data_IF_613879842631
#
_entry.id   IF_613879842631
#
_cell.length_a   1.000
_cell.length_b   1.000
_cell.length_c   1.000
_cell.angle_alpha   90.00
_cell.angle_beta   90.00
_cell.angle_gamma   90.00
#
_symmetry.space_group_name_H-M   'P 1'
#
loop_
_entity.id
_entity.type
_entity.pdbx_description
1 polymer ?
#
# COMPACT_ATOMS: atom_id res chain seq x y z
N UNK A 1 -47.17 34.84 -4.81
CA UNK A 1 -46.64 33.38 -4.81
C UNK A 1 -47.17 32.92 -3.46
N UNK A 2 -47.19 31.08 -3.56
CA UNK A 2 -47.77 30.21 -2.41
C UNK A 2 -47.60 30.07 -1.53
N UNK A 3 -47.61 30.63 -0.05
CA UNK A 3 -46.93 30.02 1.00
C UNK A 3 -46.12 29.33 0.49
N UNK A 4 -46.18 28.23 0.50
CA UNK A 4 -45.72 26.79 0.37
C UNK A 4 -44.41 27.05 -0.68
N UNK A 5 -44.35 27.70 -1.65
CA UNK A 5 -43.53 28.40 -2.68
C UNK A 5 -42.56 29.03 -1.62
N UNK A 6 -42.64 29.77 -1.21
CA UNK A 6 -41.87 30.85 -0.17
C UNK A 6 -41.05 30.04 0.57
N UNK A 7 -41.48 29.07 1.22
CA UNK A 7 -41.35 28.30 2.38
C UNK A 7 -40.13 27.35 1.69
N UNK A 8 -40.55 26.75 0.99
CA UNK A 8 -39.61 25.79 -0.56
C UNK A 8 -38.60 26.62 -0.69
N UNK A 9 -38.49 28.33 -1.08
CA UNK A 9 -37.28 28.63 -1.73
C UNK A 9 -36.72 29.53 -0.44
N UNK A 10 -36.81 29.52 0.73
CA UNK A 10 -35.66 29.48 2.10
C UNK A 10 -35.44 28.56 2.43
N UNK A 11 -36.02 27.51 2.00
CA UNK A 11 -35.31 25.84 3.04
C UNK A 11 -34.05 25.57 2.05
N UNK A 12 -34.39 25.98 0.50
CA UNK A 12 -33.29 26.12 -0.77
C UNK A 12 -32.35 26.96 0.12
N UNK A 13 -32.47 27.86 -0.07
CA UNK A 13 -31.43 28.59 0.33
C UNK A 13 -30.47 28.75 1.40
N UNK A 14 -31.37 28.27 2.57
CA UNK A 14 -30.58 27.87 3.62
C UNK A 14 -29.72 26.82 3.59
N UNK A 15 -30.37 25.50 2.86
CA UNK A 15 -29.71 24.23 2.67
C UNK A 15 -28.90 24.66 1.70
N UNK A 16 -28.72 25.64 0.52
CA UNK A 16 -27.47 25.89 -0.14
C UNK A 16 -26.48 26.57 0.79
N UNK A 17 -26.69 27.44 1.67
CA UNK A 17 -25.97 28.03 2.66
C UNK A 17 -24.75 26.95 3.18
N UNK A 18 -25.98 26.54 4.17
CA UNK A 18 -25.66 25.16 5.16
C UNK A 18 -24.30 24.23 4.04
N UNK A 19 -24.80 23.89 3.10
CA UNK A 19 -23.87 22.51 2.10
C UNK A 19 -22.53 23.37 1.67
N UNK A 20 -22.38 24.64 1.20
CA UNK A 20 -21.49 25.14 0.66
C UNK A 20 -20.75 25.93 2.49
N UNK A 21 -20.69 26.08 3.34
CA UNK A 21 -20.34 25.93 5.12
C UNK A 21 -19.64 24.34 5.42
N UNK A 22 -20.75 23.49 5.14
CA UNK A 22 -19.81 22.38 5.38
C UNK A 22 -19.34 21.71 4.66
N UNK A 23 -19.05 22.29 2.71
CA UNK A 23 -18.33 21.61 2.12
C UNK A 23 -16.79 22.38 2.53
N UNK A 24 -16.88 23.66 2.97
CA UNK A 24 -15.48 24.14 3.10
C UNK A 24 -14.91 24.08 4.49
N UNK A 25 -15.64 23.56 5.12
CA UNK A 25 -15.33 23.06 6.88
C UNK A 25 -14.54 21.42 6.51
N UNK A 26 -15.08 21.06 5.87
CA UNK A 26 -15.09 19.57 4.87
C UNK A 26 -13.31 19.88 4.30
N UNK A 27 -13.50 20.78 3.52
CA UNK A 27 -11.73 21.04 2.45
C UNK A 27 -11.00 21.35 3.91
N UNK A 28 -11.45 22.18 4.56
CA UNK A 28 -10.59 22.94 5.53
C UNK A 28 -9.64 21.51 6.33
N UNK A 29 -10.95 20.73 6.87
CA UNK A 29 -10.46 19.41 7.75
C UNK A 29 -9.30 18.71 7.14
N UNK A 30 -9.81 18.36 5.82
CA UNK A 30 -9.04 17.22 5.31
C UNK A 30 -7.74 17.60 4.56
N UNK A 31 -7.22 19.53 4.41
CA UNK A 31 -6.03 20.62 4.13
C UNK A 31 -5.24 20.12 5.15
N UNK A 32 -6.31 20.30 6.20
CA UNK A 32 -5.17 20.90 7.93
C UNK A 32 -4.75 19.12 8.30
N UNK A 33 -5.79 17.93 8.08
CA UNK A 33 -4.82 16.54 8.28
C UNK A 33 -4.11 16.02 7.46
N UNK A 34 -3.66 17.04 5.77
CA UNK A 34 -2.76 16.72 4.98
C UNK A 34 -1.50 17.14 5.53
N UNK A 35 -1.98 18.41 6.20
CA UNK A 35 -0.20 19.31 6.53
C UNK A 35 -0.27 18.43 7.69
N UNK A 36 -0.78 18.26 8.66
CA UNK A 36 -0.38 17.48 9.90
C UNK A 36 -0.16 16.13 10.21
N UNK A 37 -0.05 15.40 8.77
CA UNK A 37 -0.33 13.70 8.19
C UNK A 37 0.55 14.21 6.60
N UNK A 38 1.48 14.51 6.39
CA UNK A 38 2.11 14.64 5.23
C UNK A 38 2.37 12.97 4.57
N UNK A 39 1.60 12.42 3.85
CA UNK A 39 1.64 11.07 3.52
C UNK A 39 2.98 11.00 2.56
N UNK A 40 3.97 10.62 2.38
CA UNK A 40 4.58 10.20 1.61
C UNK A 40 4.79 9.85 0.44
N UNK A 41 5.08 9.83 -0.85
CA UNK A 41 4.79 8.94 -1.61
C UNK A 41 5.99 8.05 -1.51
N UNK A 42 6.14 6.53 -1.64
CA UNK A 42 6.91 5.50 -1.52
C UNK A 42 6.90 4.96 -2.68
N UNK A 43 8.31 4.90 -3.52
CA UNK A 43 8.49 4.48 -4.43
C UNK A 43 9.31 3.26 -4.09
N UNK A 44 8.88 2.04 -4.77
CA UNK A 44 9.57 0.76 -4.72
C UNK A 44 9.83 -0.36 -5.71
N UNK A 45 10.88 0.12 -6.35
CA UNK A 45 11.46 -0.51 -7.67
C UNK A 45 12.14 -1.43 -7.87
N UNK A 46 11.65 -2.65 -8.11
CA UNK A 46 12.05 -3.92 -8.16
C UNK A 46 13.45 -4.18 -9.36
N UNK A 47 14.71 -4.57 -8.68
CA UNK A 47 15.49 -4.81 -9.59
C UNK A 47 16.26 -6.37 -10.13
N UNK A 48 16.37 -6.59 -11.32
CA UNK A 48 16.30 -7.80 -11.68
C UNK A 48 17.83 -8.12 -11.76
N UNK A 49 18.81 -7.20 -12.00
CA UNK A 49 20.31 -7.27 -12.27
C UNK A 49 20.57 -7.26 -11.25
N UNK A 50 21.55 -8.84 -11.94
CA UNK A 50 22.36 -9.51 -11.03
C UNK A 50 23.92 -8.91 -10.67
N UNK A 51 24.54 -7.62 -11.49
CA UNK A 51 25.17 -6.77 -10.98
C UNK A 51 25.03 -5.40 -10.91
N UNK A 52 24.82 -4.66 -9.91
CA UNK A 52 24.97 -3.34 -9.63
C UNK A 52 25.70 -2.17 -8.89
N UNK A 53 25.67 -1.14 -8.79
CA UNK A 53 26.36 -0.30 -7.71
C UNK A 53 25.39 0.53 -7.18
N UNK A 54 26.33 0.23 -5.08
CA UNK A 54 24.76 1.09 -4.58
C UNK A 54 26.03 1.80 -3.40
N UNK A 55 25.88 2.93 -2.85
CA UNK A 55 26.48 4.08 -2.09
C UNK A 55 28.11 3.32 -2.16
N UNK A 56 28.27 3.77 -3.95
CA UNK A 56 29.59 3.46 -3.78
C UNK A 56 30.02 2.13 -4.08
N UNK A 57 29.68 1.18 -3.76
CA UNK A 57 30.03 0.04 -3.73
C UNK A 57 29.09 -2.03 -4.94
N UNK A 58 29.96 -2.47 -4.98
CA UNK A 58 29.25 -3.36 -6.11
C UNK A 58 28.52 -4.42 -5.36
N UNK A 59 27.61 -4.41 -5.85
CA UNK A 59 26.76 -5.63 -5.56
C UNK A 59 26.55 -6.91 -6.53
N UNK A 60 26.99 -8.27 -6.14
CA UNK A 60 27.35 -9.18 -7.08
C UNK A 60 26.05 -10.06 -6.34
N UNK A 61 25.02 -11.05 -7.18
CA UNK A 61 24.18 -12.16 -6.86
C UNK A 61 24.67 -12.94 -7.63
N UNK A 62 25.16 -14.46 -7.32
CA UNK A 62 25.57 -15.52 -7.95
C UNK A 62 24.73 -16.76 -7.84
N UNK A 63 24.50 -17.60 -8.03
CA UNK A 63 23.77 -19.15 -7.78
C UNK A 63 24.87 -20.13 -7.61
N UNK A 64 25.21 -20.99 -6.78
CA UNK A 64 25.69 -22.13 -5.99
C UNK A 64 24.31 -22.68 -5.43
N UNK A 65 24.20 -23.44 -6.86
CA UNK A 65 22.71 -24.30 -6.84
C UNK A 65 23.56 -25.55 -7.82
N UNK A 66 21.94 -26.73 -7.53
CA UNK A 66 21.97 -27.91 -8.41
C UNK A 66 21.40 -27.70 -9.30
N UNK A 67 21.28 -29.08 -10.47
CA UNK A 67 20.75 -29.21 -11.48
C UNK A 67 18.70 -29.32 -10.78
N UNK A 68 18.87 -29.19 -9.63
CA UNK A 68 17.06 -29.12 -8.77
C UNK A 68 17.03 -28.08 -8.99
N UNK A 69 17.89 -27.04 -8.91
CA UNK A 69 18.08 -25.42 -8.43
C UNK A 69 18.10 -25.43 -6.97
N UNK A 70 17.98 -26.35 -6.22
CA UNK A 70 18.49 -26.06 -4.66
C UNK A 70 20.18 -26.02 -4.60
N UNK A 71 20.20 -25.53 -3.15
CA UNK A 71 21.22 -24.56 -3.25
C UNK A 71 21.50 -23.29 -2.03
N UNK A 72 22.33 -22.23 -2.49
CA UNK A 72 22.04 -20.77 -1.95
C UNK A 72 22.25 -20.11 -3.07
N UNK A 73 21.80 -18.44 -2.88
CA UNK A 73 21.98 -17.82 -3.70
C UNK A 73 22.49 -16.79 -3.02
N UNK A 74 24.68 -16.59 -3.19
CA UNK A 74 25.64 -16.07 -2.72
C UNK A 74 25.56 -14.25 -3.37
N UNK A 75 25.21 -13.37 -2.24
CA UNK A 75 24.95 -11.91 -2.32
C UNK A 75 26.00 -11.27 -1.78
N UNK A 76 27.05 -10.31 -2.53
CA UNK A 76 28.23 -9.77 -1.91
C UNK A 76 28.16 -8.58 -2.17
N UNK A 77 28.27 -7.69 -1.61
CA UNK A 77 28.43 -6.31 -1.04
C UNK A 77 29.87 -5.37 -0.49
N UNK A 78 30.32 -5.63 -1.77
CA UNK A 78 32.20 -5.09 -1.04
C UNK A 78 32.52 -6.11 -0.69
N UNK A 79 33.16 -6.43 0.70
CA UNK A 79 33.67 -7.48 1.57
C UNK A 79 32.95 -8.15 1.71
N UNK A 80 31.46 -7.73 2.10
CA UNK A 80 30.35 -8.58 3.11
C UNK A 80 29.71 -9.80 2.05
N UNK A 81 29.51 -10.76 2.78
CA UNK A 81 28.79 -11.54 1.45
C UNK A 81 27.93 -12.69 2.21
N UNK A 82 26.55 -12.59 1.84
CA UNK A 82 25.79 -12.97 2.64
C UNK A 82 25.16 -14.28 1.79
N UNK A 83 24.80 -15.46 2.30
CA UNK A 83 24.36 -16.65 1.70
C UNK A 83 22.98 -17.05 2.03
N UNK A 84 21.77 -16.85 0.77
CA UNK A 84 20.42 -17.05 1.13
C UNK A 84 20.27 -18.59 0.82
N UNK A 85 20.00 -19.72 1.49
CA UNK A 85 19.63 -20.74 1.06
C UNK A 85 18.22 -21.08 0.58
N UNK A 86 18.16 -21.57 -0.87
CA UNK A 86 17.27 -21.35 -1.72
C UNK A 86 15.65 -21.52 -1.28
N UNK A 87 14.20 -21.40 -1.58
CA UNK A 87 13.73 -21.06 -0.62
C UNK A 87 12.41 -21.76 -1.23
N UNK A 88 13.02 -21.60 -2.66
CA UNK A 88 11.49 -22.27 -3.76
C UNK A 88 12.43 -22.73 -4.76
N UNK A 89 13.17 -24.00 -5.06
CA UNK A 89 14.06 -24.46 -6.26
C UNK A 89 13.34 -24.35 -7.52
N UNK A 90 14.25 -23.92 -8.35
CA UNK A 90 13.48 -23.51 -9.87
C UNK A 90 14.53 -24.18 -10.74
N UNK A 91 14.25 -25.47 -11.17
CA UNK A 91 15.19 -26.51 -11.97
C UNK A 91 15.66 -25.70 -13.30
N UNK A 92 14.65 -24.82 -13.84
CA UNK A 92 14.61 -24.47 -15.05
C UNK A 92 15.92 -23.22 -14.81
N UNK A 93 16.79 -22.80 -15.88
CA UNK A 93 17.82 -21.60 -15.91
C UNK A 93 17.05 -20.42 -16.43
N UNK A 94 16.62 -19.23 -15.36
CA UNK A 94 15.95 -18.63 -16.08
C UNK A 94 16.84 -17.45 -16.21
N UNK A 95 16.99 -16.26 -17.06
CA UNK A 95 18.13 -15.19 -17.06
C UNK A 95 17.64 -14.10 -15.63
N UNK A 96 19.31 -13.59 -15.28
CA UNK A 96 19.13 -12.63 -14.01
C UNK A 96 18.12 -13.71 -12.60
N UNK A 97 17.21 -12.30 -11.87
CA UNK A 97 16.98 -12.81 -10.76
C UNK A 97 15.59 -13.51 -11.30
N UNK A 98 15.41 -13.36 -12.19
CA UNK A 98 14.23 -14.26 -12.36
C UNK A 98 13.81 -15.66 -12.11
N UNK A 99 15.05 -16.60 -11.54
CA UNK A 99 15.25 -18.19 -11.37
C UNK A 99 14.14 -18.16 -9.85
N UNK A 100 14.47 -16.87 -9.20
CA UNK A 100 14.30 -16.57 -7.89
C UNK A 100 13.16 -15.68 -7.18
N UNK A 101 12.47 -14.95 -8.45
CA UNK A 101 11.39 -14.13 -7.84
C UNK A 101 10.63 -14.84 -7.22
N UNK A 102 10.25 -15.93 -7.06
CA UNK A 102 9.34 -16.43 -6.47
C UNK A 102 9.18 -16.65 -4.75
N UNK A 103 10.44 -16.34 -4.41
CA UNK A 103 10.54 -16.18 -2.86
C UNK A 103 11.77 -14.90 -2.52
N UNK A 104 12.77 -14.11 -3.78
CA UNK A 104 13.65 -13.02 -3.95
C UNK A 104 13.72 -12.14 -4.68
N UNK A 105 13.87 -11.02 -3.63
CA UNK A 105 13.69 -9.66 -5.22
C UNK A 105 14.67 -8.95 -4.36
N UNK A 106 15.59 -8.08 -4.98
CA UNK A 106 16.14 -7.02 -4.65
C UNK A 106 15.00 -5.88 -5.36
N UNK A 107 14.96 -4.99 -3.92
CA UNK A 107 13.84 -3.23 -4.35
C UNK A 107 14.94 -2.29 -3.88
N UNK A 108 14.70 -1.36 -4.61
CA UNK A 108 15.05 -0.13 -3.94
C UNK A 108 14.04 0.64 -3.56
N UNK A 109 13.86 1.01 -2.21
CA UNK A 109 12.72 2.02 -1.91
C UNK A 109 13.17 3.24 -1.77
N UNK A 110 12.22 4.20 -1.96
CA UNK A 110 12.64 6.19 -1.49
C UNK A 110 10.98 6.51 -1.01
N UNK A 111 11.75 7.05 -0.17
CA UNK A 111 10.72 8.18 0.66
C UNK A 111 10.45 9.09 0.31
N UNK A 112 9.41 9.96 -0.86
CA UNK A 112 9.60 11.25 -0.95
C UNK A 112 8.56 11.90 -0.90
N UNK A 113 8.53 13.19 -0.92
CA UNK A 113 7.81 13.94 -0.60
C UNK A 113 6.43 13.80 -1.05
N UNK A 114 5.51 14.23 -0.75
CA UNK A 114 4.31 14.16 -1.78
C UNK A 114 3.93 14.92 -2.91
N UNK A 115 3.46 14.75 -4.58
CA UNK A 115 4.20 14.95 -5.17
C UNK A 115 5.19 14.90 -5.74
N UNK A 116 5.58 14.01 -5.59
CA UNK A 116 7.33 14.12 -6.11
C UNK A 116 6.56 13.53 -7.53
N UNK A 117 7.63 13.88 -8.25
CA UNK A 117 7.58 12.55 -9.49
C UNK A 117 8.74 11.40 -9.48
N UNK A 118 8.47 10.08 -9.70
CA UNK A 118 10.19 9.20 -9.70
C UNK A 118 11.30 9.90 -10.06
N UNK A 119 11.49 10.15 -11.15
CA UNK A 119 12.71 10.89 -11.77
C UNK A 119 13.15 12.08 -10.73
N UNK A 120 12.07 12.81 -10.00
CA UNK A 120 12.92 13.85 -8.99
C UNK A 120 13.16 12.76 -7.99
N UNK A 121 12.14 12.23 -7.66
CA UNK A 121 12.77 11.58 -6.26
C UNK A 121 14.34 10.56 -6.27
N UNK A 122 14.23 9.94 -7.73
CA UNK A 122 15.64 9.64 -7.75
C UNK A 122 16.81 10.58 -7.73
N UNK A 123 16.76 11.58 -8.31
CA UNK A 123 17.73 12.86 -7.90
C UNK A 123 17.99 13.02 -6.74
N UNK A 124 16.74 13.34 -6.25
CA UNK A 124 16.90 13.67 -4.51
C UNK A 124 17.51 12.50 -3.98
N UNK A 125 17.35 11.36 -4.03
CA UNK A 125 17.88 10.18 -3.45
C UNK A 125 19.17 10.02 -3.95
N UNK A 126 19.98 10.66 -5.05
CA UNK A 126 21.16 10.45 -5.37
C UNK A 126 21.92 11.66 -5.22
N UNK A 127 21.20 12.79 -5.04
CA UNK A 127 21.97 13.55 -4.35
C UNK A 127 21.72 14.05 -1.88
N UNK A 128 21.42 12.58 -1.83
CA UNK A 128 21.39 12.25 -0.07
C UNK A 128 20.18 13.17 0.64
N UNK A 129 19.33 14.14 -0.27
CA UNK A 129 18.45 14.54 0.29
C UNK A 129 16.78 13.79 1.07
N UNK A 130 16.79 12.55 0.41
CA UNK A 130 15.96 11.52 0.75
C UNK A 130 16.40 10.40 1.27
N UNK A 131 15.65 9.31 2.05
CA UNK A 131 16.09 8.20 2.12
C UNK A 131 16.09 7.48 1.02
N UNK A 132 17.73 6.75 0.51
CA UNK A 132 17.54 5.52 -0.75
C UNK A 132 17.79 4.64 -0.13
N UNK A 133 17.04 3.50 0.21
CA UNK A 133 17.38 2.23 0.58
C UNK A 133 17.31 1.47 -0.57
N UNK A 134 18.49 0.10 -0.38
CA UNK A 134 18.46 -1.18 -1.10
C UNK A 134 18.76 -2.53 -0.31
N UNK A 135 17.42 -3.00 -0.56
CA UNK A 135 16.92 -4.14 0.48
C UNK A 135 16.70 -5.40 -0.34
N UNK A 136 17.47 -6.82 0.20
CA UNK A 136 16.74 -7.69 -0.90
C UNK A 136 15.82 -8.47 0.40
N UNK A 137 14.27 -8.29 -0.57
CA UNK A 137 13.76 -9.48 0.19
C UNK A 137 13.21 -10.81 -0.07
N UNK A 138 13.33 -11.52 0.75
CA UNK A 138 13.05 -13.02 1.00
C UNK A 138 11.39 -13.07 1.83
N UNK A 139 11.17 -14.25 1.31
CA UNK A 139 10.11 -14.76 0.85
C UNK A 139 9.81 -16.07 2.13
N UNK A 140 9.93 -16.41 3.19
CA UNK A 140 10.12 -17.24 3.80
C UNK A 140 8.79 -18.39 4.20
N UNK A 141 8.87 -19.69 2.95
CA UNK A 141 7.70 -20.43 3.35
C UNK A 141 8.02 -21.21 5.05
N UNK A 142 7.40 -20.80 5.85
CA UNK A 142 7.51 -21.52 7.04
C UNK A 142 6.63 -22.88 7.42
N UNK A 143 7.07 -23.59 6.77
CA UNK A 143 6.29 -25.01 6.25
C UNK A 143 5.98 -25.72 7.90
N UNK A 144 6.29 -25.56 9.20
CA UNK A 144 6.78 -26.21 10.45
C UNK A 144 5.02 -26.14 11.27
N UNK A 145 4.73 -24.67 11.05
CA UNK A 145 3.80 -23.53 11.51
C UNK A 145 2.00 -24.54 10.59
N UNK A 146 2.34 -25.36 9.58
CA UNK A 146 1.61 -25.87 8.71
C UNK A 146 1.46 -26.96 8.45
N UNK A 147 2.05 -28.06 9.43
CA UNK A 147 1.55 -29.78 8.98
C UNK A 147 -0.15 -29.63 8.50
N UNK A 148 0.20 -29.77 7.45
CA UNK A 148 -0.83 -30.08 6.64
C UNK A 148 -1.26 -28.64 5.56
N UNK A 149 -0.76 -27.83 5.69
CA UNK A 149 -0.97 -26.64 4.67
C UNK A 149 -0.30 -26.73 3.43
N UNK A 150 0.58 -27.68 3.22
CA UNK A 150 1.87 -27.92 2.39
C UNK A 150 1.62 -29.39 2.35
N UNK A 151 0.70 -30.16 2.07
CA UNK A 151 0.71 -31.12 1.95
C UNK A 151 1.20 -31.52 0.53
N UNK A 152 2.08 -32.74 0.70
CA UNK A 152 2.67 -33.54 -0.48
C UNK A 152 1.69 -34.42 -0.70
N UNK A 153 0.50 -33.77 -0.85
CA UNK A 153 -1.01 -34.69 -1.40
C UNK A 153 -1.33 -33.52 -2.09
N UNK A 154 -1.65 -32.92 -3.14
CA UNK A 154 -2.70 -32.00 -3.49
C UNK A 154 -3.31 -32.12 -3.48
N UNK A 155 -4.20 -32.11 -2.73
CA UNK A 155 -6.29 -31.89 -2.66
C UNK A 155 -6.53 -31.34 -4.18
N UNK A 156 -7.30 -32.11 -4.74
CA UNK A 156 -7.76 -31.13 -5.88
C UNK A 156 -8.47 -29.88 -5.43
N UNK A 157 -7.71 -29.01 -6.05
CA UNK A 157 -8.10 -27.38 -6.45
C UNK A 157 -7.05 -26.48 -5.08
N UNK A 158 -6.00 -27.42 -5.01
CA UNK A 158 -5.16 -26.60 -4.25
C UNK A 158 -4.21 -25.82 -5.46
N UNK A 159 -4.51 -23.84 -5.76
CA UNK A 159 -4.60 -23.92 -6.64
C UNK A 159 -3.83 -22.20 -5.16
N UNK A 160 -3.23 -21.40 -5.89
CA UNK A 160 -2.22 -19.94 -4.82
C UNK A 160 -3.30 -19.38 -4.42
N UNK A 161 -4.24 -19.47 -4.22
CA UNK A 161 -5.81 -18.97 -3.44
C UNK A 161 -5.52 -19.62 -2.14
N UNK A 162 -5.30 -20.30 -1.70
CA UNK A 162 -5.14 -20.65 -0.06
C UNK A 162 -4.16 -20.30 0.64
N UNK A 163 -2.73 -20.19 0.40
CA UNK A 163 -1.95 -19.11 1.01
C UNK A 163 -2.24 -18.26 1.73
N UNK A 164 -2.48 -18.74 3.21
CA UNK A 164 -3.05 -18.03 4.44
C UNK A 164 -1.80 -17.10 4.53
N UNK A 165 -1.96 -15.42 4.25
CA UNK A 165 -1.20 -14.48 4.30
C UNK A 165 -0.84 -14.39 5.62
N UNK A 166 -1.58 -14.76 7.07
CA UNK A 166 -0.99 -15.06 8.50
C UNK A 166 0.37 -15.71 8.71
N UNK A 167 0.71 -16.36 7.19
CA UNK A 167 1.75 -17.50 7.17
C UNK A 167 2.92 -17.13 6.72
N UNK A 168 3.11 -15.74 6.37
CA UNK A 168 3.92 -15.07 5.49
C UNK A 168 5.03 -14.46 6.55
N UNK A 169 6.20 -14.73 5.86
CA UNK A 169 7.86 -14.10 7.14
C UNK A 169 8.41 -13.58 5.90
N UNK A 170 8.77 -12.81 6.01
CA UNK A 170 9.70 -12.08 5.49
C UNK A 170 11.15 -11.84 6.06
N UNK A 171 12.21 -11.87 5.71
CA UNK A 171 13.67 -12.00 5.19
C UNK A 171 14.21 -10.15 4.73
N UNK A 172 14.48 -9.69 5.60
CA UNK A 172 15.08 -8.47 4.74
C UNK A 172 16.40 -8.00 5.22
N UNK A 173 16.98 -7.86 3.99
CA UNK A 173 18.71 -7.60 4.41
C UNK A 173 18.52 -6.12 3.48
N UNK A 174 18.89 -5.31 4.49
CA UNK A 174 19.63 -3.63 3.78
C UNK A 174 20.74 -3.40 3.71
N UNK A 175 21.11 -2.84 2.79
CA UNK A 175 22.84 -2.75 2.52
C UNK A 175 22.74 -0.98 2.76
N UNK A 176 23.86 -1.19 3.83
CA UNK A 176 24.22 0.28 4.60
C UNK A 176 25.49 0.93 3.72
N UNK A 177 25.30 2.24 3.86
CA UNK A 177 26.51 3.17 3.57
C UNK A 177 27.72 2.44 3.58
N UNK A 178 28.11 1.85 5.31
CA UNK A 178 29.16 2.23 5.90
C UNK A 178 29.81 0.47 5.09
N UNK A 179 28.90 -0.12 4.51
CA UNK A 179 29.34 -1.86 3.75
C UNK A 179 28.44 -2.70 4.56
N UNK A 180 27.68 -3.05 5.75
CA UNK A 180 27.32 -3.34 6.42
C UNK A 180 26.26 -4.01 6.17
N UNK A 181 25.23 -5.42 5.88
CA UNK A 181 24.20 -5.50 5.56
C UNK A 181 23.49 -5.83 7.09
N UNK A 182 22.32 -4.94 7.08
CA UNK A 182 21.34 -4.97 8.53
C UNK A 182 20.32 -6.20 7.71
N UNK A 183 20.38 -7.82 8.66
CA UNK A 183 19.48 -8.43 8.47
C UNK A 183 18.15 -8.46 9.61
N UNK A 184 16.95 -8.09 9.38
CA UNK A 184 15.77 -8.66 10.06
C UNK A 184 14.69 -9.45 9.40
N UNK A 185 14.26 -10.07 9.76
CA UNK A 185 13.04 -11.02 9.90
C UNK A 185 11.86 -10.89 10.50
N UNK A 186 10.86 -11.17 9.85
CA UNK A 186 9.33 -10.29 10.03
C UNK A 186 8.19 -10.83 9.72
N UNK A 187 7.39 -11.33 10.35
CA UNK A 187 5.84 -11.72 10.31
C UNK A 187 4.82 -10.74 9.53
N UNK A 188 3.91 -11.16 8.95
CA UNK A 188 2.59 -10.37 8.20
C UNK A 188 2.12 -10.64 9.88
N UNK A 189 1.57 -8.90 9.70
CA UNK A 189 0.19 -8.81 10.98
C UNK A 189 -0.61 -9.96 10.99
N UNK A 190 -0.89 -10.12 12.48
CA UNK A 190 -1.69 -11.31 12.53
C UNK A 190 -2.76 -11.05 13.61
N UNK A 191 -2.82 -8.89 13.91
CA UNK A 191 -3.52 -8.72 14.78
C UNK A 191 -4.60 -8.22 13.99
N UNK A 192 -5.73 -7.13 14.48
CA UNK A 192 -6.94 -6.52 14.02
C UNK A 192 -6.51 -4.95 13.57
N UNK A 193 -6.60 -4.49 12.14
CA UNK A 193 -5.78 -3.30 11.72
C UNK A 193 -5.65 -2.30 12.62
N UNK A 194 -6.27 -2.26 14.22
CA UNK A 194 -6.64 -1.10 14.59
C UNK A 194 -5.45 -1.59 16.34
N UNK A 195 -5.09 -2.61 16.08
CA UNK A 195 -4.25 -3.14 16.86
C UNK A 195 -2.45 -3.13 16.68
N UNK A 196 -2.03 -2.72 18.19
CA UNK A 196 -0.29 -2.91 17.74
C UNK A 196 0.01 -3.59 17.44
N UNK A 197 0.95 -3.92 15.66
CA UNK A 197 1.16 -5.09 15.86
C UNK A 197 2.19 -5.86 16.74
N UNK A 198 1.94 -7.11 16.75
CA UNK A 198 3.08 -8.30 18.12
C UNK A 198 4.19 -7.49 17.83
N UNK A 199 5.19 -7.78 18.80
CA UNK A 199 7.04 -8.21 18.50
C UNK A 199 6.91 -9.06 17.01
N UNK A 200 7.87 -8.56 16.36
CA UNK A 200 8.39 -9.65 15.48
C UNK A 200 7.06 -9.61 14.04
N UNK A 201 6.21 -8.66 14.40
CA UNK A 201 5.62 -8.27 12.92
C UNK A 201 5.53 -7.09 12.33
N UNK A 202 5.22 -7.36 11.19
CA UNK A 202 5.65 -5.88 10.31
C UNK A 202 4.67 -4.56 10.70
N UNK A 203 5.17 -3.54 10.57
CA UNK A 203 4.03 -2.30 10.95
C UNK A 203 3.86 -1.50 9.99
N UNK A 204 2.35 -1.21 10.26
CA UNK A 204 2.12 -0.30 9.03
C UNK A 204 2.51 0.68 8.77
N UNK A 205 2.65 1.56 7.97
CA UNK A 205 3.81 3.01 7.49
C UNK A 205 5.06 2.61 7.98
N UNK A 206 5.61 1.28 7.84
CA UNK A 206 7.33 1.34 7.92
C UNK A 206 7.68 1.04 6.00
N UNK A 207 8.47 1.08 5.99
CA UNK A 207 9.33 0.73 4.33
C UNK A 207 9.21 -0.63 4.41
N UNK A 208 9.48 -1.58 5.43
CA UNK A 208 9.27 -2.95 5.27
C UNK A 208 7.76 -3.68 5.09
N UNK A 209 6.27 -2.88 5.73
CA UNK A 209 5.43 -3.40 5.02
C UNK A 209 5.22 -3.13 3.66
N UNK A 210 5.23 -2.13 3.62
CA UNK A 210 5.06 -1.81 2.18
C UNK A 210 5.95 -2.12 0.99
N UNK A 211 7.00 -2.24 1.27
CA UNK A 211 7.98 -3.55 -0.07
C UNK A 211 7.48 -4.94 0.86
N UNK A 212 7.08 -5.68 1.32
CA UNK A 212 6.69 -6.53 1.34
C UNK A 212 5.20 -6.82 0.85
N UNK A 213 4.44 -5.81 0.66
CA UNK A 213 3.25 -5.98 0.15
C UNK A 213 3.36 -5.75 -1.44
N UNK A 214 4.34 -5.33 -1.90
CA UNK A 214 4.51 -5.48 -3.45
C UNK A 214 5.52 -6.68 -3.90
N UNK A 215 5.82 -7.67 -2.74
CA UNK A 215 6.73 -9.27 -3.39
C UNK A 215 5.39 -10.20 -2.98
N UNK A 216 4.33 -9.73 -2.45
CA UNK A 216 3.32 -10.38 -2.33
C UNK A 216 2.94 -10.96 -3.53
N UNK A 217 2.04 -12.02 -3.86
CA UNK A 217 1.54 -12.59 -4.80
C UNK A 217 0.08 -11.51 -5.27
N UNK A 218 -0.18 -11.22 -6.59
CA UNK A 218 -1.06 -10.42 -6.55
C UNK A 218 -2.76 -11.44 -6.63
N UNK A 219 -3.33 -10.67 -5.64
CA UNK A 219 -4.66 -11.19 -5.22
C UNK A 219 -4.78 -11.63 -3.95
N UNK A 220 -3.38 -11.71 -3.05
CA UNK A 220 -3.00 -11.90 -1.87
C UNK A 220 -2.71 -10.53 -1.08
N UNK A 221 -2.69 -9.50 -1.56
CA UNK A 221 -2.42 -8.62 -0.90
C UNK A 221 -3.78 -7.81 -0.25
N UNK A 222 -3.60 -7.40 0.84
CA UNK A 222 -4.87 -7.11 1.59
C UNK A 222 -5.21 -5.46 0.87
N UNK A 223 -6.64 -5.63 0.97
CA UNK A 223 -7.21 -4.27 0.72
C UNK A 223 -6.63 -3.10 1.57
N UNK A 224 -6.30 -1.78 0.84
CA UNK A 224 -5.55 -0.94 1.61
C UNK A 224 -7.40 -0.18 2.01
N UNK A 225 -6.86 -0.14 3.45
CA UNK A 225 -8.20 0.40 4.24
C UNK A 225 -8.24 2.11 4.20
N UNK A 226 -8.92 2.65 4.45
CA UNK A 226 -8.81 3.79 4.70
C UNK A 226 -9.80 4.68 5.64
N UNK A 227 -9.85 3.56 6.78
CA UNK A 227 -10.43 3.88 8.12
C UNK A 227 -9.44 5.04 8.89
N UNK A 228 -7.97 5.28 8.80
CA UNK A 228 -7.31 6.58 9.29
C UNK A 228 -7.03 7.61 7.92
N UNK A 229 -7.61 7.42 7.34
CA UNK A 229 -8.38 8.30 6.20
C UNK A 229 -8.52 9.65 6.76
N UNK A 230 -7.97 11.18 6.26
CA UNK A 230 -8.74 12.47 6.21
C UNK A 230 -9.87 12.60 6.34
N UNK A 231 -10.92 11.62 5.88
CA UNK A 231 -12.30 11.62 5.69
C UNK A 231 -13.12 11.12 7.04
N UNK A 232 -12.21 10.45 7.51
CA UNK A 232 -12.77 9.68 8.94
C UNK A 232 -12.42 11.25 10.10
N UNK A 233 -11.67 11.40 9.89
CA UNK A 233 -11.13 12.77 10.68
C UNK A 233 -12.18 14.22 10.80
N UNK A 234 -12.84 14.54 8.95
CA UNK A 234 -13.44 15.18 8.82
C UNK A 234 -15.09 14.04 9.00
N UNK A 235 -15.31 13.35 9.49
CA UNK A 235 -16.55 12.89 9.67
C UNK A 235 -18.01 13.90 9.90
N UNK A 236 -17.46 14.77 10.80
CA UNK A 236 -18.89 15.82 10.88
C UNK A 236 -18.97 16.59 10.23
N UNK A 237 -17.79 17.61 9.60
CA UNK A 237 -18.46 18.30 8.07
C UNK A 237 -18.94 17.30 6.84
N UNK A 238 -18.43 15.91 6.94
CA UNK A 238 -18.76 15.06 5.57
C UNK A 238 -20.82 15.13 6.08
N UNK A 239 -20.59 14.73 7.37
CA UNK A 239 -22.18 14.48 7.92
C UNK A 239 -23.12 15.79 7.81
N UNK A 240 -22.30 16.48 7.64
CA UNK A 240 -23.68 18.07 7.90
C UNK A 240 -23.33 18.52 6.43
N UNK A 241 -22.70 18.01 5.44
CA UNK A 241 -22.88 18.30 3.86
C UNK A 241 -23.59 17.26 3.43
N UNK A 242 -23.71 15.77 3.64
CA UNK A 242 -24.74 15.04 3.15
C UNK A 242 -26.20 14.91 3.60
N UNK A 243 -26.19 15.69 4.98
CA UNK A 243 -27.48 16.29 5.30
C UNK A 243 -27.73 17.59 4.67
N UNK A 244 -27.18 18.19 4.51
CA UNK A 244 -27.56 19.66 3.53
C UNK A 244 -27.78 19.38 1.90
N UNK A 245 -27.00 18.40 1.45
CA UNK A 245 -27.10 18.41 0.20
C UNK A 245 -28.73 17.07 0.00
N UNK A 246 -29.07 16.41 0.91
CA UNK A 246 -30.58 15.83 0.65
C UNK A 246 -31.22 16.38 0.71
N UNK A 247 -31.54 17.66 2.40
CA UNK A 247 -32.51 18.89 2.17
C UNK A 247 -32.43 19.54 0.86
N UNK A 248 -31.11 20.19 0.34
CA UNK A 248 -31.52 21.41 -0.90
C UNK A 248 -32.00 20.36 -2.04
N UNK A 249 -31.66 18.83 -2.26
CA UNK A 249 -32.68 18.36 -3.11
C UNK A 249 -33.86 17.89 -3.00
N UNK A 250 -34.41 17.70 -1.58
CA UNK A 250 -35.80 17.81 -1.23
C UNK A 250 -36.19 18.72 -1.53
N UNK A 251 -36.11 20.27 -1.29
CA UNK A 251 -36.60 21.38 -1.25
C UNK A 251 -37.02 21.77 -2.58
N UNK A 252 -35.32 21.57 -3.29
CA UNK A 252 -35.57 22.13 -4.72
C UNK A 252 -36.78 20.78 -6.05
N UNK A 253 -37.00 19.71 -5.19
CA UNK A 253 -37.98 19.03 -5.65
C UNK A 253 -39.56 19.15 -5.41
N UNK A 254 -39.53 19.90 -3.93
CA UNK A 254 -40.55 20.88 -4.21
C UNK A 254 -41.28 21.99 -4.80
N UNK A 255 -40.58 22.50 -4.51
CA UNK A 255 -40.24 24.25 -5.39
C UNK A 255 -40.66 23.73 -6.92
N UNK A 256 -40.49 22.92 -7.40
CA UNK A 256 -40.17 22.25 -8.92
C UNK A 256 -41.53 21.44 -9.20
N UNK A 257 -42.27 21.04 -8.12
CA UNK A 257 -43.30 20.28 -8.38
C UNK A 257 -44.83 21.74 -8.12
N UNK A 258 -44.71 22.82 -7.19
CA UNK A 258 -45.06 23.59 -7.27
C UNK A 258 -45.33 24.90 -8.10
N UNK A 259 -44.13 24.59 -9.31
CA UNK A 259 -44.06 25.28 -10.83
C UNK A 259 -45.74 24.22 -11.61
N UNK A 260 -45.36 23.10 -12.03
CA UNK A 260 -46.25 22.57 -12.73
C UNK A 260 -47.42 22.16 -12.34
N UNK A 261 -47.57 22.68 -11.22
CA UNK A 261 -49.57 22.80 -11.20
C UNK A 261 -50.35 23.93 -11.67
N UNK A 262 -49.23 25.12 -12.22
CA UNK A 262 -50.10 25.86 -13.17
C UNK A 262 -50.52 25.85 -14.85
N UNK A 263 -50.39 24.56 -15.06
CA UNK A 263 -50.36 24.32 -16.81
C UNK A 263 -50.98 23.61 -17.35
N UNK A 264 -52.43 22.99 -16.04
CA UNK A 264 -53.41 22.36 -16.76
C UNK A 264 -54.42 22.68 -17.56
N UNK A 265 -54.56 23.72 -18.50
CA UNK A 265 -55.82 23.97 -18.82
C UNK A 265 -57.44 23.21 -18.45
N UNK A 266 -58.04 23.83 -17.44
CA UNK A 266 -59.33 22.88 -17.61
C UNK A 266 -59.90 22.57 -18.98
N UNK A 267 -60.69 21.04 -18.74
CA UNK A 267 -61.45 20.60 -20.19
C UNK A 267 -62.78 21.04 -19.92
#
# INVERSE_FOLDING_TARGET
>A
MTRTRQIAAACTLVSAVALIASAVALARGIAQFNTDNPTGINYTLPLLAESLRFHGRDIRVTDDVDDRGRGVVVVTYGDRVLKLPVRIPQPNPLPGLARHADWFTIVRFIEAPPRTSLERAQEMAMGGEIADRLVIVERIPRLEANEGALGLEPQEGWGWQNVQRKNWFFGFHEFKPDGSIESTELRFPTTRRQQAPLEGELRYGTWQYDVAFQVMPKGAAPRQDFTEGALVHAQRPFAAASLSLMALLASLAVASAANGKRSQPAA
#
